data_IF_983957263273
#
_entry.id   IF_983957263273
#
_cell.length_a   1.000
_cell.length_b   1.000
_cell.length_c   1.000
_cell.angle_alpha   90.00
_cell.angle_beta   90.00
_cell.angle_gamma   90.00
#
_symmetry.space_group_name_H-M   'P 1'
#
loop_
_entity.id
_entity.type
_entity.pdbx_description
1 polymer ?
#
# COMPACT_ATOMS: atom_id res chain seq x y z
N UNK A 1 -27.48 -3.41 0.82
CA UNK A 1 -25.83 -3.87 0.84
C UNK A 1 -25.36 -3.25 1.75
N UNK A 2 -24.36 -3.85 2.49
CA UNK A 2 -24.26 -3.31 4.23
C UNK A 2 -23.79 -2.14 3.88
N UNK A 3 -23.41 -0.98 5.18
CA UNK A 3 -22.75 -0.27 4.96
C UNK A 3 -21.36 -0.33 5.55
N UNK A 4 -20.57 -0.47 4.15
CA UNK A 4 -18.97 -0.63 4.58
C UNK A 4 -18.27 0.49 5.24
N UNK A 5 -18.22 0.39 6.51
CA UNK A 5 -17.96 0.79 7.58
C UNK A 5 -15.97 1.19 7.24
N UNK A 6 -15.75 2.53 7.96
CA UNK A 6 -13.80 2.45 7.70
C UNK A 6 -12.68 1.57 7.92
N UNK A 7 -13.44 0.31 8.84
CA UNK A 7 -12.77 -0.56 9.57
C UNK A 7 -12.41 -1.21 8.49
N UNK A 8 -13.16 -1.58 7.64
CA UNK A 8 -13.86 -2.67 6.25
C UNK A 8 -12.54 -2.20 5.25
N UNK A 9 -11.79 -0.87 4.98
CA UNK A 9 -10.88 -0.83 4.20
C UNK A 9 -9.78 -0.66 4.61
N UNK A 10 -8.75 -1.37 5.47
CA UNK A 10 -7.68 -1.26 5.98
C UNK A 10 -7.48 -2.75 4.87
N UNK A 11 -5.79 -2.49 4.52
CA UNK A 11 -5.68 -3.49 3.81
C UNK A 11 -4.42 -4.62 5.04
N UNK A 12 -5.18 -5.72 4.25
CA UNK A 12 -4.88 -6.77 4.99
C UNK A 12 -3.70 -7.58 3.99
N UNK A 13 -2.29 -7.43 3.83
CA UNK A 13 -1.18 -8.00 3.26
C UNK A 13 -1.18 -9.17 3.37
N UNK A 14 -1.60 -9.96 3.89
CA UNK A 14 -1.90 -11.20 4.03
C UNK A 14 -2.88 -11.54 2.63
N UNK A 15 -3.49 -11.00 2.35
CA UNK A 15 -4.25 -11.19 0.64
C UNK A 15 -3.21 -11.33 -0.04
N UNK A 16 -3.84 -12.16 -1.36
CA UNK A 16 -2.90 -11.62 -2.86
C UNK A 16 -3.09 -10.23 -3.43
N UNK A 17 -2.13 -9.28 -3.88
CA UNK A 17 -1.41 -8.26 -4.60
C UNK A 17 -3.09 -7.70 -5.35
N UNK A 18 -3.40 -8.78 -6.59
CA UNK A 18 -4.80 -8.90 -7.47
C UNK A 18 -6.01 -8.30 -6.44
N UNK A 19 -5.62 -8.92 -5.10
CA UNK A 19 -7.27 -8.72 -4.49
C UNK A 19 -6.36 -7.47 -4.07
N UNK A 20 -5.91 -7.15 -3.64
CA UNK A 20 -5.31 -5.94 -2.93
C UNK A 20 -5.83 -4.66 -3.44
N UNK A 21 -5.11 -4.87 -4.81
CA UNK A 21 -5.47 -3.58 -6.35
C UNK A 21 -6.65 -3.39 -6.77
N UNK A 22 -7.54 -4.41 -6.43
CA UNK A 22 -9.09 -4.26 -7.10
C UNK A 22 -9.62 -3.59 -5.51
N UNK A 23 -9.46 -3.88 -3.88
CA UNK A 23 -9.94 -3.41 -2.88
C UNK A 23 -9.48 -1.67 -2.82
N UNK A 24 -8.16 -1.16 -3.62
CA UNK A 24 -7.73 0.03 -3.33
C UNK A 24 -8.86 0.76 -3.94
N UNK A 25 -9.36 0.42 -5.22
CA UNK A 25 -9.94 0.67 -6.54
C UNK A 25 -11.55 0.86 -6.13
N UNK A 26 -12.19 -0.15 -5.26
CA UNK A 26 -13.56 -0.59 -4.72
C UNK A 26 -13.55 0.43 -3.56
N UNK A 27 -12.58 0.82 -2.42
CA UNK A 27 -12.97 1.53 -1.57
C UNK A 27 -12.68 3.53 -2.16
N UNK A 28 -12.23 3.39 -3.30
CA UNK A 28 -11.92 4.96 -3.62
C UNK A 28 -12.65 5.64 -4.13
N UNK A 29 -13.41 6.75 -3.66
CA UNK A 29 -12.85 7.57 -3.40
C UNK A 29 -13.24 7.68 -1.67
N UNK A 30 -14.21 6.79 -1.52
CA UNK A 30 -14.91 6.18 0.07
C UNK A 30 -15.26 5.45 0.14
N UNK A 31 -14.58 5.02 1.50
CA UNK A 31 -13.83 5.15 2.84
C UNK A 31 -12.85 5.83 2.26
N UNK A 32 -12.41 5.20 1.17
CA UNK A 32 -10.50 5.34 0.76
C UNK A 32 -9.60 3.88 1.46
N UNK A 33 -9.12 3.46 0.89
CA UNK A 33 -8.16 2.03 1.08
C UNK A 33 -6.88 2.85 2.51
N UNK A 34 -6.26 1.97 3.39
CA UNK A 34 -5.59 2.62 4.41
C UNK A 34 -4.93 1.10 4.75
N UNK A 35 -3.39 1.80 5.75
CA UNK A 35 -2.66 0.97 6.08
C UNK A 35 -2.41 1.84 7.33
N UNK A 36 -0.89 1.52 7.81
CA UNK A 36 -0.47 2.00 8.90
C UNK A 36 1.29 1.83 8.35
N UNK A 37 1.65 3.18 8.89
CA UNK A 37 3.02 3.45 9.00
C UNK A 37 3.73 3.82 9.78
N UNK A 38 4.52 3.13 10.82
CA UNK A 38 4.78 3.74 11.98
C UNK A 38 3.83 4.19 13.58
N UNK A 39 2.41 3.36 12.76
CA UNK A 39 1.36 3.59 13.71
C UNK A 39 0.82 5.07 13.35
N UNK A 40 1.29 5.72 12.27
CA UNK A 40 0.03 6.38 11.45
C UNK A 40 -0.79 5.90 9.96
N UNK A 41 -1.71 6.67 10.03
CA UNK A 41 -2.54 6.18 8.82
C UNK A 41 -1.92 6.65 7.64
N UNK A 42 -1.84 5.73 6.94
CA UNK A 42 -1.53 6.00 5.08
C UNK A 42 -2.40 5.65 4.23
N UNK A 43 -3.25 6.49 3.81
CA UNK A 43 -4.22 6.18 2.58
C UNK A 43 -3.78 5.67 1.33
N UNK A 44 -4.25 4.43 0.33
CA UNK A 44 -3.60 4.73 -0.53
C UNK A 44 -4.97 4.50 -1.47
N UNK A 45 -4.17 5.45 -2.66
CA UNK A 45 -5.39 6.37 -3.42
C UNK A 45 -5.08 5.23 -4.96
N UNK A 46 -3.58 4.78 -5.35
CA UNK A 46 -3.47 4.30 -6.48
C UNK A 46 -2.43 3.54 -6.23
N UNK A 47 -2.68 1.80 -6.71
CA UNK A 47 -1.98 1.09 -6.99
C UNK A 47 -2.03 0.13 -8.09
N UNK A 48 -1.10 -0.50 -8.12
CA UNK A 48 -0.65 -1.68 -9.26
C UNK A 48 0.24 -2.54 -9.00
N UNK A 49 0.00 -3.63 -9.54
CA UNK A 49 0.63 -4.90 -9.48
C UNK A 49 2.52 -4.62 -9.91
N UNK A 50 3.15 -5.04 -8.81
CA UNK A 50 4.61 -5.36 -9.68
C UNK A 50 4.56 -6.41 -10.18
N UNK A 51 5.86 -6.07 -11.23
CA UNK A 51 5.91 -6.90 -12.48
C UNK A 51 6.41 -8.51 -11.53
N UNK A 52 6.20 -9.31 -12.52
CA UNK A 52 6.44 -10.97 -12.41
C UNK A 52 8.40 -10.78 -11.85
N UNK A 53 8.13 -11.85 -11.03
CA UNK A 53 9.67 -11.65 -10.04
C UNK A 53 9.47 -10.62 -9.19
N UNK A 54 9.45 -9.69 -8.93
CA UNK A 54 9.14 -8.14 -7.87
C UNK A 54 8.79 -8.77 -6.92
N UNK A 55 9.29 -9.33 -5.64
CA UNK A 55 9.40 -9.88 -4.64
C UNK A 55 8.80 -11.22 -4.57
N UNK A 56 9.04 -11.86 -5.75
CA UNK A 56 9.06 -13.57 -5.50
C UNK A 56 10.30 -13.75 -4.37
N UNK A 57 9.87 -14.06 -3.41
CA UNK A 57 10.88 -14.73 -2.29
C UNK A 57 9.88 -14.65 -0.92
N UNK A 58 10.87 -15.13 0.09
CA UNK A 58 10.60 -15.46 1.25
C UNK A 58 10.13 -14.32 2.15
N UNK A 59 9.28 -12.85 0.97
CA UNK A 59 9.03 -11.78 1.71
C UNK A 59 7.79 -11.82 2.87
N UNK A 60 7.83 -11.37 4.01
CA UNK A 60 7.23 -10.94 4.97
C UNK A 60 5.95 -10.17 4.27
N UNK A 61 4.61 -10.58 4.33
CA UNK A 61 3.15 -9.70 3.67
C UNK A 61 3.49 -8.15 4.50
N UNK A 62 3.40 -7.26 4.13
CA UNK A 62 3.73 -6.02 4.75
C UNK A 62 5.10 -5.29 4.24
N UNK A 63 5.90 -5.86 4.42
CA UNK A 63 7.19 -5.40 3.93
C UNK A 63 7.35 -4.70 2.91
N UNK A 64 8.54 -3.25 3.06
CA UNK A 64 8.38 -2.00 2.31
C UNK A 64 9.95 -2.82 1.21
N UNK A 65 9.65 -2.42 0.38
CA UNK A 65 10.64 -2.78 -0.76
C UNK A 65 10.70 -0.94 -1.67
N UNK A 66 11.25 0.13 -0.96
CA UNK A 66 11.69 1.18 -1.71
C UNK A 66 13.02 1.52 -2.36
N UNK A 67 12.81 1.90 -3.01
CA UNK A 67 13.68 2.27 -3.81
C UNK A 67 14.30 4.09 -3.98
N UNK A 68 14.73 4.85 -4.04
CA UNK A 68 14.96 6.48 -4.14
C UNK A 68 14.70 7.52 -5.29
N UNK A 69 13.43 7.72 -5.50
CA UNK A 69 12.61 8.26 -6.59
C UNK A 69 11.64 6.76 -6.83
N UNK A 70 11.87 6.05 -6.54
CA UNK A 70 10.74 5.02 -7.26
C UNK A 70 9.86 5.01 -6.43
N UNK A 71 8.23 4.50 -6.38
CA UNK A 71 6.98 4.06 -5.96
C UNK A 71 7.58 2.62 -5.13
N UNK A 72 7.14 2.43 -3.51
CA UNK A 72 7.47 1.71 -3.22
C UNK A 72 6.29 0.29 -3.71
N UNK A 73 7.06 -0.72 -3.50
CA UNK A 73 6.49 -2.08 -3.83
C UNK A 73 6.48 -2.52 -2.23
N UNK A 74 5.11 -3.15 -1.53
CA UNK A 74 4.69 -3.72 -0.82
C UNK A 74 4.64 -5.88 -1.17
N UNK A 75 5.02 -6.05 -0.33
CA UNK A 75 5.58 -7.43 -0.33
C UNK A 75 3.88 -7.83 0.28
N UNK A 76 2.89 -8.75 -0.56
CA UNK A 76 1.73 -9.30 -0.22
C UNK A 76 1.67 -10.95 -0.16
N UNK A 77 0.74 -10.96 0.18
CA UNK A 77 0.62 -13.17 0.28
C UNK A 77 0.50 -14.02 -0.90
N UNK A 78 0.47 -12.87 -1.92
CA UNK A 78 1.09 -13.35 -3.06
C UNK A 78 1.54 -12.38 -4.10
N UNK A 79 2.73 -12.27 -4.19
CA UNK A 79 3.38 -11.52 -5.19
C UNK A 79 2.92 -9.70 -4.58
N UNK A 80 3.96 -8.21 -5.00
CA UNK A 80 4.05 -6.88 -4.71
C UNK A 80 2.89 -6.10 -5.18
N UNK A 81 2.83 -5.67 -4.59
CA UNK A 81 1.58 -4.22 -4.32
C UNK A 81 2.24 -2.97 -4.90
N UNK A 82 2.60 -2.52 -6.13
CA UNK A 82 3.11 -1.22 -5.88
C UNK A 82 2.23 0.20 -5.59
N UNK A 83 2.88 1.18 -4.58
CA UNK A 83 1.93 2.66 -4.20
C UNK A 83 2.31 3.40 -5.33
N UNK A 84 1.44 3.70 -5.75
CA UNK A 84 1.48 4.91 -6.51
C UNK A 84 0.95 6.15 -6.37
N UNK A 85 0.18 6.26 -5.46
CA UNK A 85 -0.43 7.51 -4.90
C UNK A 85 -1.17 7.11 -3.32
N UNK A 86 -0.45 8.14 -2.69
CA UNK A 86 -0.57 7.74 -0.82
C UNK A 86 -1.33 9.29 -0.58
N UNK A 87 -1.14 9.00 0.25
CA UNK A 87 -1.83 10.14 1.04
C UNK A 87 -1.82 9.58 3.06
N UNK A 88 -0.48 10.16 3.64
CA UNK A 88 0.33 10.31 4.87
C UNK A 88 -1.11 11.09 5.74
N UNK A 89 -1.12 10.92 7.25
CA UNK A 89 -2.15 11.46 7.88
C UNK A 89 -2.01 12.86 7.66
N UNK A 90 -2.74 14.11 7.84
CA UNK A 90 -2.43 15.24 7.90
C UNK A 90 -1.73 15.69 6.74
N UNK A 91 -1.66 14.87 5.31
CA UNK A 91 -0.67 15.43 4.32
C UNK A 91 -1.44 15.35 3.21
N UNK A 92 -1.23 16.35 1.99
CA UNK A 92 -2.01 16.15 0.94
C UNK A 92 -1.53 14.56 0.38
N UNK A 93 -2.37 14.58 -0.41
CA UNK A 93 -1.76 13.43 -1.56
C UNK A 93 -0.20 13.45 -2.32
N UNK A 94 0.33 12.72 -2.41
CA UNK A 94 1.73 12.52 -3.10
C UNK A 94 2.06 11.35 -3.70
N UNK A 95 2.64 11.45 -4.84
CA UNK A 95 3.25 10.32 -5.84
C UNK A 95 4.06 8.84 -4.31
N UNK A 96 4.11 8.19 -4.86
CA UNK A 96 4.99 7.04 -4.23
C UNK A 96 6.46 6.86 -4.19
N UNK A 97 6.82 7.65 -5.09
CA UNK A 97 8.16 8.01 -5.51
C UNK A 97 8.74 9.28 -4.47
N UNK A 98 7.65 10.88 -3.72
CA UNK A 98 7.92 11.03 -2.98
C UNK A 98 7.95 10.63 -1.39
N UNK A 99 7.04 10.04 -1.64
CA UNK A 99 6.73 9.31 -0.36
C UNK A 99 7.96 8.37 -0.01
N UNK A 100 8.54 7.55 -1.13
CA UNK A 100 9.57 7.11 -0.47
C UNK A 100 10.87 7.49 -0.17
N UNK A 101 10.85 8.80 -0.84
CA UNK A 101 12.55 9.68 -0.57
C UNK A 101 11.99 10.95 0.33
N UNK A 102 10.82 11.11 0.89
CA UNK A 102 10.75 11.70 2.30
C UNK A 102 10.16 10.60 3.69
N UNK A 103 9.61 9.77 3.60
CA UNK A 103 9.75 8.74 4.86
C UNK A 103 10.93 7.38 5.03
N UNK A 104 11.15 7.19 4.13
CA UNK A 104 12.97 6.16 3.50
C UNK A 104 12.16 4.87 4.50
N UNK A 105 10.53 4.17 4.15
CA UNK A 105 10.46 3.03 4.37
C UNK A 105 10.85 1.77 4.25
N UNK A 106 12.03 2.11 3.38
CA UNK A 106 12.59 0.83 3.18
C UNK A 106 12.97 -0.08 4.62
N UNK A 107 12.64 -1.24 4.02
CA UNK A 107 12.60 -2.17 5.06
C UNK A 107 11.76 -2.22 6.39
N UNK A 108 11.15 -1.49 6.00
CA UNK A 108 9.93 -1.35 7.62
C UNK A 108 8.70 -2.17 6.79
N UNK A 109 7.75 -2.52 7.70
CA UNK A 109 6.48 -3.07 7.94
C UNK A 109 5.24 -2.01 7.98
N UNK A 110 4.13 -2.42 6.81
CA UNK A 110 3.18 -1.98 6.64
C UNK A 110 1.91 -2.43 7.41
N UNK A 111 1.25 -1.96 8.30
CA UNK A 111 0.14 -2.54 8.90
C UNK A 111 0.27 -2.84 10.52
#
# INVERSE_FOLDING_TARGET
APKVAPADARLDWAAPAPVLQRAVRAYNPVPGAWTTLRGERLKIHRARLAEAGVTAGAAVPGQVSALPGQPPVIACGGGGLVLVEVQPAGKPRMAGGDFANGYRPHGEYLG
#
